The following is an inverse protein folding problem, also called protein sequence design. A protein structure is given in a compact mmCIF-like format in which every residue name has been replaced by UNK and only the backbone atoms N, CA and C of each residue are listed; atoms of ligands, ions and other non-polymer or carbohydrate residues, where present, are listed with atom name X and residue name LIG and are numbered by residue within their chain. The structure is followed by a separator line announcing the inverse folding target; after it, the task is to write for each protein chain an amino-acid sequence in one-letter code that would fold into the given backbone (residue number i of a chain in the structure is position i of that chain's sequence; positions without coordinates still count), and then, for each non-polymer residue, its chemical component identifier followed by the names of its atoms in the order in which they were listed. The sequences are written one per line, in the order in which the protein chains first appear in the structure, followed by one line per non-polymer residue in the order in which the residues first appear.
data_IF_255276291958
#
_entry.id   IF_255276291958
#
_cell.length_a   1.000
_cell.length_b   1.000
_cell.length_c   1.000
_cell.angle_alpha   90.00
_cell.angle_beta   90.00
_cell.angle_gamma   90.00
#
_symmetry.space_group_name_H-M   'P 1'
#
loop_
_entity.id
_entity.type
_entity.pdbx_description
1 polymer ?
#
# COMPACT_ATOMS: atom_id res chain seq x y z
N UNK A 1 -15.08 -12.98 -6.28
CA UNK A 1 -14.94 -12.43 -4.87
C UNK A 1 -14.29 -13.46 -3.96
N UNK A 2 -12.90 -12.87 -3.10
CA UNK A 2 -11.96 -13.72 -2.40
C UNK A 2 -13.03 -13.98 -1.31
N UNK A 3 -13.52 -15.14 -0.90
CA UNK A 3 -14.48 -15.74 0.39
C UNK A 3 -13.10 -15.29 1.17
N UNK A 4 -13.31 -13.98 1.96
CA UNK A 4 -12.61 -13.38 3.45
C UNK A 4 -13.00 -14.42 4.50
N UNK A 5 -11.64 -15.08 5.37
CA UNK A 5 -11.93 -15.89 6.40
C UNK A 5 -13.25 -14.57 7.29
N UNK A 6 -13.28 -15.56 8.06
CA UNK A 6 -14.13 -14.95 9.34
C UNK A 6 -13.27 -13.68 10.62
N UNK A 7 -11.63 -13.82 10.68
CA UNK A 7 -11.06 -13.12 10.91
C UNK A 7 -10.50 -11.92 10.04
N UNK A 8 -10.60 -11.98 8.83
CA UNK A 8 -10.22 -11.01 8.12
C UNK A 8 -11.51 -9.84 8.02
N UNK A 9 -12.22 -10.66 8.07
CA UNK A 9 -13.62 -9.59 8.20
C UNK A 9 -13.67 -8.49 9.66
N UNK A 10 -13.28 -9.40 10.42
CA UNK A 10 -13.21 -8.67 11.76
C UNK A 10 -12.31 -7.70 11.76
N UNK A 11 -11.08 -7.75 11.04
CA UNK A 11 -10.06 -6.63 11.17
C UNK A 11 -10.37 -5.38 10.14
N UNK A 12 -11.03 -5.76 8.78
CA UNK A 12 -11.72 -4.94 7.95
C UNK A 12 -12.22 -3.81 8.78
N UNK A 13 -13.57 -4.46 9.19
CA UNK A 13 -14.67 -3.55 9.75
C UNK A 13 -14.13 -2.65 10.78
N UNK A 14 -13.37 -3.41 11.90
CA UNK A 14 -12.73 -3.01 13.40
C UNK A 14 -11.89 -1.53 12.95
N UNK A 15 -10.81 -1.69 11.94
CA UNK A 15 -10.02 -0.84 11.20
C UNK A 15 -10.64 0.58 10.74
N UNK A 16 -11.46 0.31 9.44
CA UNK A 16 -12.44 1.08 9.03
C UNK A 16 -13.13 2.31 9.69
N UNK A 17 -13.51 1.51 10.76
CA UNK A 17 -14.09 2.07 12.00
C UNK A 17 -13.13 2.95 12.71
N UNK A 18 -11.98 2.34 13.11
CA UNK A 18 -11.08 2.78 14.09
C UNK A 18 -10.53 4.41 13.12
N UNK A 19 -10.57 4.29 11.87
CA UNK A 19 -9.58 4.88 11.20
C UNK A 19 -10.66 6.02 10.64
N UNK A 20 -12.02 6.33 11.02
CA UNK A 20 -12.71 7.23 10.26
C UNK A 20 -12.34 8.76 11.22
N UNK A 21 -11.70 8.93 12.11
CA UNK A 21 -11.20 10.03 12.74
C UNK A 21 -9.97 11.05 11.90
N UNK A 22 -8.85 9.69 11.24
CA UNK A 22 -7.93 10.30 10.35
C UNK A 22 -8.42 10.17 8.46
N UNK A 23 -9.69 10.08 8.09
CA UNK A 23 -10.06 10.41 6.70
C UNK A 23 -10.53 11.58 6.32
N UNK A 24 -9.12 12.53 6.56
CA UNK A 24 -9.56 14.30 6.06
C UNK A 24 -9.63 14.10 4.63
N UNK A 25 -9.00 13.31 3.61
CA UNK A 25 -8.68 13.61 2.19
C UNK A 25 -8.97 12.05 1.44
N UNK A 26 -9.52 12.29 0.52
CA UNK A 26 -10.28 10.93 -0.14
C UNK A 26 -9.48 11.33 -1.52
N UNK A 27 -9.54 10.12 -2.10
CA UNK A 27 -8.56 10.18 -3.61
C UNK A 27 -9.68 10.74 -4.42
N UNK A 28 -10.83 11.02 -4.15
CA UNK A 28 -11.47 12.01 -5.15
C UNK A 28 -10.95 13.76 -5.18
N UNK A 29 -10.29 13.72 -4.48
CA UNK A 29 -9.53 15.34 -3.84
C UNK A 29 -8.21 15.15 -5.17
N UNK A 30 -7.82 13.75 -5.69
CA UNK A 30 -6.64 14.07 -6.66
C UNK A 30 -6.73 14.55 -7.77
N UNK A 31 -8.03 14.73 -8.52
CA UNK A 31 -8.90 14.93 -9.84
C UNK A 31 -8.16 16.24 -9.79
N UNK A 32 -8.39 17.57 -8.50
CA UNK A 32 -8.35 18.85 -8.72
C UNK A 32 -7.37 19.46 -9.21
N UNK A 33 -6.00 18.50 -9.00
CA UNK A 33 -4.72 18.99 -9.30
C UNK A 33 -3.97 18.09 -10.12
N UNK A 34 -3.78 18.63 -11.62
CA UNK A 34 -2.48 18.37 -11.91
C UNK A 34 -2.43 18.18 -13.82
N UNK A 35 -1.21 18.37 -14.05
CA UNK A 35 -0.79 18.28 -15.61
C UNK A 35 -0.97 16.49 -15.58
N UNK A 36 -1.97 16.02 -16.57
CA UNK A 36 -2.26 15.53 -17.26
C UNK A 36 -1.18 14.73 -18.04
N UNK A 37 -0.86 13.71 -17.00
CA UNK A 37 0.57 12.80 -17.64
C UNK A 37 -0.31 11.85 -18.28
N UNK A 38 0.08 11.16 -19.78
CA UNK A 38 -1.10 10.01 -20.21
C UNK A 38 -0.51 8.44 -20.07
N UNK A 39 0.47 8.45 -19.16
CA UNK A 39 1.39 7.37 -19.18
C UNK A 39 1.56 6.87 -17.72
N UNK A 40 1.72 5.59 -17.17
CA UNK A 40 1.89 5.36 -16.36
C UNK A 40 3.04 3.55 -15.99
N UNK A 41 3.58 3.87 -14.89
CA UNK A 41 4.22 2.26 -14.06
C UNK A 41 3.69 2.26 -12.89
N UNK A 42 3.47 1.30 -12.76
CA UNK A 42 2.54 0.24 -11.46
C UNK A 42 4.13 -0.70 -11.12
N UNK A 43 4.74 -0.48 -10.08
CA UNK A 43 5.57 -1.00 -9.52
C UNK A 43 4.75 -2.03 -8.55
N UNK A 44 4.63 -3.21 -8.57
CA UNK A 44 4.25 -4.44 -7.56
C UNK A 44 5.46 -4.72 -6.76
N UNK A 45 5.28 -5.83 -6.28
CA UNK A 45 6.37 -6.64 -5.25
C UNK A 45 6.62 -8.00 -5.87
N UNK A 46 6.40 -8.75 -6.49
CA UNK A 46 6.61 -9.85 -7.14
C UNK A 46 8.08 -10.24 -7.66
N UNK A 47 8.16 -11.28 -7.35
CA UNK A 47 9.77 -12.31 -8.01
C UNK A 47 10.45 -11.37 -9.22
N UNK A 48 10.10 -11.10 -10.00
CA UNK A 48 10.31 -10.29 -11.08
C UNK A 48 11.19 -9.23 -11.13
N UNK A 49 10.72 -8.52 -9.53
CA UNK A 49 11.29 -6.73 -9.74
C UNK A 49 13.06 -7.73 -9.40
N UNK A 50 13.20 -8.46 -9.11
CA UNK A 50 14.83 -8.88 -8.25
C UNK A 50 15.70 -9.24 -9.83
N UNK A 51 14.74 -10.06 -10.93
CA UNK A 51 15.51 -10.51 -11.99
C UNK A 51 15.45 -9.24 -13.41
N UNK A 52 16.48 -9.48 -13.67
CA UNK A 52 16.97 -8.59 -15.13
C UNK A 52 16.93 -6.78 -14.71
N UNK A 53 17.29 -6.25 -13.78
CA UNK A 53 17.76 -4.69 -13.33
C UNK A 53 16.44 -4.08 -13.79
N UNK A 54 14.96 -4.80 -13.15
CA UNK A 54 14.03 -3.44 -13.64
C UNK A 54 14.04 -2.22 -13.23
N UNK A 55 14.15 -2.31 -11.78
CA UNK A 55 13.92 -0.92 -11.56
C UNK A 55 15.11 -0.08 -11.46
N UNK A 56 16.56 -0.67 -11.98
CA UNK A 56 17.54 0.40 -12.42
C UNK A 56 17.33 0.43 -13.82
N UNK A 57 16.49 -0.06 -14.98
CA UNK A 57 16.39 0.18 -15.84
C UNK A 57 15.54 1.56 -16.31
N UNK A 58 14.28 0.91 -15.11
CA UNK A 58 12.97 2.45 -15.18
C UNK A 58 13.81 3.38 -14.58
N UNK A 59 14.58 3.62 -13.52
CA UNK A 59 15.66 4.65 -13.28
C UNK A 59 16.51 5.40 -13.88
N UNK A 60 17.23 4.39 -14.66
CA UNK A 60 17.79 5.31 -15.94
C UNK A 60 17.09 5.25 -17.41
N UNK A 61 16.15 4.99 -17.48
CA UNK A 61 15.12 5.80 -18.48
C UNK A 61 14.33 6.77 -18.55
N UNK A 62 14.75 7.82 -17.24
CA UNK A 62 14.66 9.11 -16.82
C UNK A 62 12.65 9.14 -17.09
N UNK A 63 12.09 8.46 -17.24
CA UNK A 63 11.03 7.95 -17.23
C UNK A 63 9.98 9.39 -16.84
N UNK A 64 8.98 10.18 -17.76
CA UNK A 64 8.30 11.30 -17.29
C UNK A 64 6.90 10.90 -16.70
N UNK A 65 6.29 9.53 -16.93
CA UNK A 65 4.83 9.55 -16.36
C UNK A 65 4.68 9.48 -15.02
N UNK A 66 3.63 8.98 -14.56
CA UNK A 66 3.63 8.49 -13.21
C UNK A 66 4.01 6.91 -13.16
N UNK A 67 4.90 7.04 -11.64
CA UNK A 67 5.20 5.80 -10.71
C UNK A 67 4.35 5.94 -9.65
N UNK A 68 3.68 4.66 -9.76
CA UNK A 68 2.96 4.33 -8.45
C UNK A 68 3.19 3.33 -7.89
N UNK A 69 3.93 3.11 -7.14
CA UNK A 69 4.54 1.78 -6.02
C UNK A 69 3.15 1.15 -5.11
N UNK A 70 3.52 -0.21 -4.99
CA UNK A 70 2.78 -0.56 -3.89
C UNK A 70 3.39 -0.55 -2.73
N UNK A 71 2.97 -0.62 -1.24
CA UNK A 71 3.34 -0.81 0.14
C UNK A 71 4.54 -1.60 -0.52
N UNK A 72 4.73 -3.09 -0.68
CA UNK A 72 5.98 -3.86 -0.51
C UNK A 72 6.96 -3.59 -1.79
N UNK A 73 6.65 -2.37 -2.47
CA UNK A 73 7.68 -2.53 -3.40
C UNK A 73 8.74 -0.48 -3.37
N UNK A 74 7.67 -0.02 -2.37
CA UNK A 74 7.90 0.99 -2.08
C UNK A 74 9.36 1.69 -1.71
N UNK A 75 9.89 1.24 -0.81
CA UNK A 75 11.14 1.56 -0.27
C UNK A 75 11.88 0.88 -1.48
N UNK A 76 11.65 -0.29 -2.44
CA UNK A 76 12.41 -1.10 -3.13
C UNK A 76 12.67 0.24 -4.83
N UNK A 77 11.94 0.84 -4.62
CA UNK A 77 11.76 1.89 -5.74
C UNK A 77 12.47 3.42 -5.00
N UNK A 78 12.47 3.70 -4.27
CA UNK A 78 13.33 4.71 -3.22
C UNK A 78 14.77 4.09 -2.94
N UNK A 79 15.21 2.63 -3.30
CA UNK A 79 16.40 2.48 -2.90
C UNK A 79 17.40 2.32 -4.73
N UNK A 80 16.28 2.14 -5.71
CA UNK A 80 16.70 2.16 -6.72
C UNK A 80 16.97 3.54 -7.52
N UNK A 81 16.75 4.73 -6.75
CA UNK A 81 16.73 6.10 -7.27
C UNK A 81 15.59 6.81 -7.49
N UNK A 82 14.22 5.72 -7.63
CA UNK A 82 13.14 6.27 -7.78
C UNK A 82 11.91 6.53 -7.04
N UNK A 83 11.63 8.02 -7.13
CA UNK A 83 10.50 8.52 -5.78
C UNK A 83 9.33 8.33 -6.67
N UNK A 84 8.57 7.45 -5.71
CA UNK A 84 6.88 7.43 -6.88
C UNK A 84 6.11 8.52 -6.45
N UNK A 85 5.31 8.92 -7.22
CA UNK A 85 4.46 10.09 -7.01
C UNK A 85 3.22 9.35 -6.03
N UNK A 86 3.09 8.04 -6.21
CA UNK A 86 1.62 7.72 -5.32
C UNK A 86 2.31 6.32 -4.72
N UNK A 87 2.12 5.98 -3.44
CA UNK A 87 1.94 4.52 -3.27
C UNK A 87 0.91 4.19 -2.66
N UNK A 88 0.40 3.13 -2.88
CA UNK A 88 -1.05 2.17 -2.34
C UNK A 88 -0.75 1.27 -1.74
N UNK A 89 -1.69 1.00 -0.40
CA UNK A 89 -1.71 -0.01 0.28
C UNK A 89 -3.46 -0.32 0.57
N UNK A 90 -3.48 -1.75 0.69
CA UNK A 90 -4.57 -2.67 0.86
C UNK A 90 -5.01 -3.69 2.10
N UNK A 91 -3.70 -4.40 2.28
CA UNK A 91 -3.88 -5.36 3.41
C UNK A 91 -4.12 -4.62 4.80
N UNK A 92 -5.08 -5.23 5.57
CA UNK A 92 -5.68 -5.09 6.95
C UNK A 92 -5.57 -5.40 8.16
N UNK A 93 -3.72 -6.53 7.32
CA UNK A 93 -3.35 -6.81 8.97
C UNK A 93 -2.16 -6.57 9.27
N UNK A 94 -2.11 -6.25 10.97
CA UNK A 94 -1.62 -5.43 11.73
C UNK A 94 -0.02 -5.73 11.42
N UNK A 95 0.32 -6.64 11.53
CA UNK A 95 2.16 -7.22 11.35
C UNK A 95 2.64 -7.24 10.03
N UNK A 96 2.21 -7.28 9.12
CA UNK A 96 2.35 -7.10 7.58
C UNK A 96 2.89 -5.92 6.91
N UNK A 97 2.11 -5.13 6.83
CA UNK A 97 1.94 -3.87 6.12
C UNK A 97 2.94 -2.96 6.69
N UNK A 98 2.77 -2.74 8.39
CA UNK A 98 3.83 -2.30 8.65
C UNK A 98 5.01 -2.42 8.63
N UNK A 99 6.00 -3.30 8.14
CA UNK A 99 7.39 -3.64 7.73
C UNK A 99 7.45 -3.01 6.75
N UNK A 100 6.93 -2.73 5.91
CA UNK A 100 7.10 -2.21 4.60
C UNK A 100 7.52 -0.52 4.53
N UNK A 101 6.95 0.04 5.67
CA UNK A 101 6.95 1.24 6.15
C UNK A 101 7.95 1.61 7.23
N UNK A 102 8.12 0.64 7.61
CA UNK A 102 9.15 0.41 9.13
C UNK A 102 8.37 0.70 10.42
N UNK A 103 8.75 -0.45 11.31
CA UNK A 103 8.31 -0.54 12.38
C UNK A 103 9.12 -0.52 13.76
N UNK A 104 8.84 1.03 14.20
CA UNK A 104 9.43 1.19 15.84
C UNK A 104 9.76 0.04 16.88
N UNK A 105 8.31 -0.38 16.72
CA UNK A 105 8.13 -1.75 17.96
C UNK A 105 8.34 -2.77 17.00
N UNK A 106 9.39 -3.04 15.97
CA UNK A 106 9.25 -4.17 15.27
C UNK A 106 10.05 -5.40 16.23
N UNK A 107 10.70 -5.57 17.00
CA UNK A 107 11.33 -6.52 18.02
C UNK A 107 10.19 -7.38 18.91
N UNK A 108 9.37 -6.11 19.35
CA UNK A 108 8.17 -6.52 20.13
C UNK A 108 7.23 -6.91 19.48
N UNK A 109 6.75 -6.80 18.15
CA UNK A 109 6.03 -7.24 16.97
C UNK A 109 6.31 -8.31 16.57
N UNK A 110 7.33 -8.71 16.39
CA UNK A 110 8.22 -10.14 15.85
C UNK A 110 7.69 -11.10 16.80
N UNK A 111 7.34 -11.39 18.15
CA UNK A 111 7.24 -12.02 19.06
C UNK A 111 6.16 -12.81 18.80
N UNK A 112 4.66 -11.98 18.29
CA UNK A 112 3.48 -12.30 17.71
C UNK A 112 3.24 -12.60 16.49
N UNK A 113 3.76 -12.56 15.57
CA UNK A 113 3.79 -12.69 13.95
C UNK A 113 4.79 -14.07 13.30
N UNK A 114 3.57 -14.84 13.29
CA UNK A 114 3.62 -16.27 13.04
C UNK A 114 4.37 -16.66 12.13
N UNK A 115 5.04 -15.50 11.23
CA UNK A 115 5.70 -15.61 9.57
C UNK A 115 7.19 -15.35 10.53
N UNK A 116 7.31 -14.90 11.56
CA UNK A 116 8.38 -14.82 12.16
C UNK A 116 9.18 -16.02 12.96
N UNK A 117 7.70 -15.93 13.83
CA UNK A 117 8.10 -17.38 14.57
C UNK A 117 8.58 -18.62 14.08
N UNK A 118 8.24 -19.06 12.52
CA UNK A 118 8.16 -19.90 11.56
C UNK A 118 9.86 -20.14 11.73
N UNK A 119 10.64 -18.92 11.04
CA UNK A 119 11.91 -18.15 10.45
C UNK A 119 12.92 -18.22 11.78
N UNK A 120 12.09 -17.78 13.01
CA UNK A 120 13.00 -17.35 14.24
C UNK A 120 14.21 -18.50 14.51
N UNK A 121 14.19 -19.24 13.98
CA UNK A 121 15.62 -20.27 14.25
C UNK A 121 16.68 -19.67 13.67
N UNK A 122 16.62 -19.28 12.90
CA UNK A 122 17.71 -18.12 12.28
C UNK A 122 18.50 -17.36 12.72
N UNK A 123 19.19 -16.75 13.70
CA UNK A 123 20.14 -15.91 13.59
C UNK A 123 20.15 -14.42 12.95
N UNK A 124 20.61 -15.51 12.00
CA UNK A 124 21.41 -14.08 10.58
C UNK A 124 19.46 -13.69 10.27
N UNK A 125 18.75 -14.21 10.33
CA UNK A 125 17.51 -13.79 9.40
C UNK A 125 17.02 -12.71 10.24
N UNK A 126 16.67 -13.25 11.66
CA UNK A 126 16.45 -11.67 13.01
C UNK A 126 17.51 -10.52 12.51
N UNK A 127 18.57 -10.35 12.41
CA UNK A 127 19.95 -9.51 12.83
C UNK A 127 19.11 -8.55 11.24
N UNK A 128 19.28 -9.27 10.03
CA UNK A 128 19.15 -9.25 8.69
C UNK A 128 17.82 -8.13 8.90
N UNK A 129 16.63 -8.61 9.28
CA UNK A 129 15.23 -7.96 9.39
C UNK A 129 15.41 -7.12 10.22
N UNK A 130 16.53 -7.14 11.41
CA UNK A 130 16.28 -5.42 12.35
C UNK A 130 16.76 -4.52 11.67
N UNK A 131 18.18 -4.63 10.46
CA UNK A 131 18.86 -3.97 9.57
C UNK A 131 18.09 -3.50 8.65
N UNK A 132 17.49 -4.19 8.00
CA UNK A 132 16.18 -3.48 7.06
C UNK A 132 15.23 -2.77 7.55
N UNK A 133 14.52 -3.17 8.62
CA UNK A 133 13.63 -2.37 9.63
C UNK A 133 14.66 -1.04 9.66
N UNK A 134 15.02 -0.92 10.06
CA UNK A 134 15.88 0.26 10.19
C UNK A 134 16.02 1.30 9.30
N UNK A 135 16.44 0.94 8.33
CA UNK A 135 16.92 1.27 6.81
C UNK A 135 15.26 2.05 6.01
N UNK A 136 14.60 0.57 6.61
CA UNK A 136 13.10 1.21 5.70
C UNK A 136 12.38 2.72 6.33
N UNK A 137 12.55 2.86 7.73
CA UNK A 137 12.40 3.52 8.63
C UNK A 137 12.94 4.76 8.46
N UNK A 138 14.31 4.91 8.20
CA UNK A 138 15.45 5.88 7.79
C UNK A 138 14.68 6.61 6.45
N UNK A 139 14.61 5.68 5.45
CA UNK A 139 13.72 5.96 3.98
C UNK A 139 12.44 6.61 4.29
N UNK A 140 11.88 5.82 4.39
CA UNK A 140 10.18 6.18 4.27
C UNK A 140 10.15 7.42 5.28
N UNK A 141 10.70 7.79 6.44
CA UNK A 141 11.01 9.13 6.98
C UNK A 141 11.21 10.44 5.77
N UNK A 142 12.82 10.07 5.00
CA UNK A 142 13.12 11.47 4.41
C UNK A 142 12.31 11.37 2.93
N UNK A 143 11.18 10.51 2.41
CA UNK A 143 10.74 10.37 1.27
C UNK A 143 9.12 10.68 1.24
N UNK A 144 8.66 10.25 2.63
CA UNK A 144 7.19 10.29 2.64
C UNK A 144 6.41 11.40 2.12
N UNK A 145 7.17 12.91 2.49
CA UNK A 145 6.83 14.24 1.77
C UNK A 145 6.65 14.30 0.55
N UNK A 146 7.27 13.47 -0.47
CA UNK A 146 7.57 13.49 -1.93
C UNK A 146 6.43 12.74 -2.67
N UNK A 147 5.47 12.11 -1.84
CA UNK A 147 4.86 10.79 -2.03
C UNK A 147 3.29 11.29 -1.43
N UNK A 148 2.14 10.39 -2.44
CA UNK A 148 0.76 10.52 -1.94
C UNK A 148 1.02 9.66 -1.64
N UNK A 149 0.46 9.01 -0.24
CA UNK A 149 -0.30 7.21 -0.02
C UNK A 149 -2.08 7.47 -0.51
N UNK A 150 -1.77 6.29 -0.81
CA UNK A 150 -3.26 6.28 -1.18
C UNK A 150 -4.25 5.09 -0.10
N UNK A 151 -4.16 5.28 0.91
CA UNK A 151 -4.31 4.64 1.41
C UNK A 151 -5.84 3.86 2.02
N UNK A 152 -6.18 2.43 1.86
CA UNK A 152 -7.22 2.28 2.10
C UNK A 152 -7.89 2.16 3.40
N UNK A 153 -8.97 2.44 3.27
CA UNK A 153 -9.94 2.56 5.15
C UNK A 153 -9.83 1.63 6.06
N UNK A 154 -9.13 0.19 5.08
CA UNK A 154 -8.99 -0.76 5.92
C UNK A 154 -7.72 -1.10 6.86
N UNK A 155 -6.56 0.00 6.87
CA UNK A 155 -5.35 -0.24 6.88
C UNK A 155 -5.15 -0.31 8.34
N UNK A 156 -4.23 -1.20 9.03
CA UNK A 156 -4.28 -1.09 10.35
C UNK A 156 -3.80 0.41 11.02
N UNK A 157 -4.37 0.52 12.42
CA UNK A 157 -4.25 1.81 13.18
C UNK A 157 -2.44 2.15 13.26
N UNK A 158 -1.62 0.79 13.65
CA UNK A 158 -0.15 1.04 13.44
C UNK A 158 0.10 1.66 12.46
N UNK A 159 -0.59 0.79 11.10
CA UNK A 159 0.23 1.61 9.66
C UNK A 159 0.10 2.99 9.30
N UNK A 160 -1.28 3.45 9.85
CA UNK A 160 -2.33 4.73 9.66
C UNK A 160 -1.07 5.55 10.90
N UNK A 161 -0.59 5.54 11.83
CA UNK A 161 -0.16 6.36 12.60
C UNK A 161 1.53 6.16 12.48
N UNK A 162 2.15 4.89 11.91
CA UNK A 162 3.26 5.08 11.04
C UNK A 162 3.43 5.67 9.90
N UNK A 163 2.38 6.05 9.27
CA UNK A 163 2.61 6.64 7.94
C UNK A 163 2.44 8.68 8.37
N UNK A 164 1.38 8.45 9.18
CA UNK A 164 1.12 10.19 9.65
C UNK A 164 2.63 10.61 10.30
N UNK A 165 3.19 9.59 11.18
CA UNK A 165 4.38 10.52 11.61
C UNK A 165 5.64 10.37 10.75
N UNK A 166 5.77 9.44 9.79
CA UNK A 166 6.60 9.98 7.96
C UNK A 166 5.86 11.36 7.79
N UNK A 167 4.88 11.63 7.97
CA UNK A 167 4.83 12.94 7.18
C UNK A 167 4.21 12.85 5.63
N UNK A 168 3.74 11.05 5.59
CA UNK A 168 2.97 10.91 4.13
C UNK A 168 1.74 12.16 3.97
N UNK A 169 1.63 12.45 2.80
CA UNK A 169 0.34 13.16 2.50
C UNK A 169 -0.78 12.18 1.90
N UNK A 170 -1.77 11.66 2.85
CA UNK A 170 -2.86 10.87 2.56
C UNK A 170 -3.89 10.96 2.02
N UNK A 171 -4.20 10.29 0.86
CA UNK A 171 -5.67 10.01 0.39
C UNK A 171 -6.59 8.57 0.49
N UNK A 172 -7.84 8.96 1.27
CA UNK A 172 -8.15 7.42 1.73
C UNK A 172 -9.28 7.20 0.37
N UNK A 173 -9.38 6.08 0.61
CA UNK A 173 -10.41 5.37 -0.24
C UNK A 173 -11.02 3.99 0.37
N UNK A 174 -11.98 3.08 -0.06
CA UNK A 174 -12.28 2.16 0.51
C UNK A 174 -12.84 0.90 -0.47
N UNK A 175 -11.68 -0.44 0.08
CA UNK A 175 -11.65 -1.55 -0.93
C UNK A 175 -13.33 -2.42 -1.09
N UNK A 176 -13.86 -2.43 -2.17
CA UNK A 176 -14.50 -3.32 -2.21
C UNK A 176 -14.77 -4.88 -1.92
N UNK A 177 -14.44 -4.97 -0.93
CA UNK A 177 -14.57 -6.79 -0.35
C UNK A 177 -15.53 -7.60 -0.50
N UNK A 178 -16.91 -6.90 -1.00
CA UNK A 178 -18.26 -8.36 -1.24
C UNK A 178 -19.46 -6.80 -2.36
N UNK A 179 -19.87 -8.10 -2.68
CA UNK A 179 -21.21 -7.63 -3.34
C UNK A 179 -21.54 -6.10 -2.80
N UNK A 180 -22.13 -4.59 -3.00
CA UNK A 180 -22.53 -3.97 -1.95
C UNK A 180 -24.09 -4.24 -2.40
N UNK A 181 -24.55 -4.45 -3.07
CA UNK A 181 -26.14 -4.74 -3.31
C UNK A 181 -26.61 -6.01 -2.36
N UNK A 182 -25.66 -6.75 -2.13
CA UNK A 182 -26.49 -7.51 -1.11
C UNK A 182 -26.35 -7.22 0.20
N UNK A 183 -28.01 -7.50 1.09
CA UNK A 183 -28.30 -7.39 2.15
C UNK A 183 -27.21 -6.95 3.41
N UNK A 184 -26.00 -7.41 3.41
CA UNK A 184 -25.00 -8.03 4.98
C UNK A 184 -23.85 -7.96 4.27
N UNK A 185 -23.96 -6.68 3.28
CA UNK A 185 -22.73 -5.88 2.85
C UNK A 185 -21.95 -5.72 3.55
N UNK A 186 -20.58 -5.85 3.78
CA UNK A 186 -19.49 -5.34 4.75
C UNK A 186 -19.23 -4.33 3.65
N UNK A 187 -19.11 -4.15 2.85
CA UNK A 187 -19.03 -2.73 1.81
C UNK A 187 -19.77 -1.71 2.30
N UNK A 188 -21.11 -2.09 1.48
CA UNK A 188 -21.79 -1.16 2.10
C UNK A 188 -21.89 -0.57 3.33
N UNK A 189 -21.62 -1.12 4.28
CA UNK A 189 -21.71 -1.10 5.94
C UNK A 189 -20.22 0.09 5.90
N UNK A 190 -19.43 -0.52 5.27
CA UNK A 190 -17.89 0.76 5.57
C UNK A 190 -18.11 1.69 5.07
N UNK A 191 -19.10 1.82 3.34
CA UNK A 191 -19.17 2.96 2.98
C UNK A 191 -20.31 3.78 4.08
N UNK A 192 -21.11 3.63 4.29
CA UNK A 192 -22.59 4.47 4.83
C UNK A 192 -21.42 5.01 6.59
N UNK A 193 -20.82 4.23 6.78
CA UNK A 193 -19.90 5.03 7.93
C UNK A 193 -18.70 5.86 7.39
N UNK A 194 -17.82 5.45 6.65
CA UNK A 194 -16.73 6.57 6.02
C UNK A 194 -17.34 7.64 4.72
N UNK A 195 -18.02 6.97 3.90
CA UNK A 195 -18.50 7.98 2.78
C UNK A 195 -17.41 7.94 1.68
N UNK A 196 -16.45 7.41 1.74
CA UNK A 196 -15.20 7.30 1.05
C UNK A 196 -15.57 6.92 -0.63
N UNK A 197 -15.06 7.04 -1.50
CA UNK A 197 -15.07 6.21 -2.59
C UNK A 197 -14.51 5.04 -2.90
N UNK A 198 -15.15 4.32 -3.31
CA UNK A 198 -15.35 2.53 -3.41
C UNK A 198 -14.47 2.00 -4.36
N UNK A 199 -13.32 1.13 -4.97
CA UNK A 199 -12.95 0.93 -5.60
C UNK A 199 -12.13 -0.69 -5.81
N UNK A 200 -12.61 -1.02 -6.72
CA UNK A 200 -12.25 -2.42 -7.58
C UNK A 200 -10.47 -2.73 -6.80
N UNK A 201 -10.50 -3.80 -5.83
CA UNK A 201 -8.90 -4.37 -5.75
C UNK A 201 -8.39 -4.93 -6.99
N UNK A 202 -9.45 -5.62 -7.69
CA UNK A 202 -8.80 -6.96 -8.86
C UNK A 202 -8.39 -7.73 -7.85
N UNK A 203 -8.40 -8.18 -6.70
CA UNK A 203 -8.04 -9.76 -5.78
C UNK A 203 -6.79 -9.23 -5.27
N UNK A 204 -5.79 -7.91 -5.40
CA UNK A 204 -4.45 -7.87 -4.97
C UNK A 204 -4.01 -6.39 -5.19
N UNK A 205 -2.86 -5.98 -4.32
CA UNK A 205 -2.59 -4.31 -4.13
C UNK A 205 -2.55 -3.99 -5.40
N UNK A 206 -1.26 -4.77 -5.92
CA UNK A 206 -0.94 -4.34 -7.38
C UNK A 206 -2.04 -3.98 -8.92
N UNK A 207 -3.02 -4.69 -8.80
CA UNK A 207 -4.45 -4.76 -9.72
C UNK A 207 -4.90 -3.63 -8.84
N UNK A 208 -5.01 -3.39 -7.76
CA UNK A 208 -5.48 -2.13 -7.39
C UNK A 208 -5.32 -1.20 -7.75
N UNK A 209 -3.31 -0.73 -7.67
CA UNK A 209 -3.03 0.33 -8.31
C UNK A 209 -2.77 0.39 -9.43
N UNK A 210 -3.03 -0.45 -10.58
CA UNK A 210 -3.52 -0.87 -11.72
C UNK A 210 -5.10 0.12 -12.03
N UNK A 211 -6.01 -0.04 -11.11
CA UNK A 211 -7.37 0.27 -11.41
C UNK A 211 -7.43 1.76 -11.18
N UNK A 212 -6.56 1.97 -9.88
CA UNK A 212 -5.99 3.40 -9.48
C UNK A 212 -5.45 4.19 -10.33
N UNK A 213 -4.50 3.70 -10.97
CA UNK A 213 -4.26 4.52 -12.53
C UNK A 213 -5.62 4.74 -13.40
N UNK A 214 -5.89 3.88 -13.29
CA UNK A 214 -6.54 4.11 -14.65
C UNK A 214 -8.01 4.57 -14.71
N UNK A 215 -8.66 4.20 -13.81
CA UNK A 215 -10.19 4.66 -13.50
C UNK A 215 -9.88 6.62 -12.42
N UNK A 216 -8.84 6.59 -11.68
CA UNK A 216 -9.08 7.42 -10.50
C UNK A 216 -8.12 8.72 -11.35
N UNK A 217 -6.73 8.53 -11.90
CA UNK A 217 -6.02 9.41 -12.15
C UNK A 217 -5.93 9.59 -13.81
N UNK A 218 -7.57 8.46 -14.91
CA UNK A 218 -7.94 8.47 -16.12
C UNK A 218 -6.34 8.88 -17.04
N UNK A 219 -5.36 7.48 -16.57
CA UNK A 219 -4.15 7.45 -17.26
C UNK A 219 -4.40 6.23 -18.34
N UNK A 220 -3.95 6.80 -20.07
CA UNK A 220 -4.59 5.80 -20.63
C UNK A 220 -3.26 4.61 -21.05
N UNK A 221 -2.62 4.62 -21.03
CA UNK A 221 -1.38 4.05 -21.29
C UNK A 221 -0.68 3.25 -19.46
N UNK A 222 -0.96 2.44 -19.30
CA UNK A 222 -0.42 1.91 -17.91
C UNK A 222 0.64 0.40 -18.33
N UNK A 223 1.68 0.57 -17.83
CA UNK A 223 2.76 -1.21 -17.74
C UNK A 223 2.18 -1.32 -15.94
N UNK A 224 2.89 -2.65 -16.15
CA UNK A 224 2.95 -3.38 -14.71
C UNK A 224 4.11 -4.33 -14.54
N UNK A 225 5.00 -3.86 -13.89
CA UNK A 225 6.13 -4.45 -13.35
C UNK A 225 6.16 -5.31 -11.94
N UNK A 226 6.75 -6.13 -11.72
CA UNK A 226 6.65 -7.33 -10.92
C UNK A 226 5.36 -7.67 -10.37
N UNK A 227 4.54 -7.53 -11.33
CA UNK A 227 3.38 -8.94 -11.00
C UNK A 227 3.48 -10.19 -11.51
N UNK A 228 3.96 -10.93 -10.84
CA UNK A 228 3.95 -12.78 -11.30
C UNK A 228 2.95 -13.26 -10.62
N UNK A 229 2.20 -13.53 -11.45
CA UNK A 229 1.24 -14.63 -11.20
C UNK A 229 1.84 -16.15 -11.04
#
# INVERSE_FOLDING_TARGET
FIMLTLEFRRYIVKNNTSNIKFMQKSINELHKSTEIKNSAVVVSAGPSLHYGNTLETLANSKYKGVVIAIDGSYVKCIKAGIVPDYVLTLDPHPTRLVRWFGDYDFEKNMENDDYFSRQDLDIDFRDNSLKQNQENIELVNKFANKTKLIISSTSPLNVVQRTIDAGFDMYWWLPLVDNPDEGNSLTRKMYQSSKLPAMNTGGNVGTAAWVFAKFWLNIENVAVIGMDL
#
